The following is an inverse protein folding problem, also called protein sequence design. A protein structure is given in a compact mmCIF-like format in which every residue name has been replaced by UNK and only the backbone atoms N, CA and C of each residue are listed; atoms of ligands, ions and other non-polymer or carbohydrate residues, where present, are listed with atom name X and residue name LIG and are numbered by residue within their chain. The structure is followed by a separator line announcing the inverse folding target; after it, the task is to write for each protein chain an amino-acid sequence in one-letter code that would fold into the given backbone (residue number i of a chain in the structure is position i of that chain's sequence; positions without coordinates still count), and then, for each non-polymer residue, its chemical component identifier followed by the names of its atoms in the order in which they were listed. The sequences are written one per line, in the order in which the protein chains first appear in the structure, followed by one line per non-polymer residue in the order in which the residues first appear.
data_IF_746423473360
#
_entry.id   IF_746423473360
#
_cell.length_a   1.000
_cell.length_b   1.000
_cell.length_c   1.000
_cell.angle_alpha   90.00
_cell.angle_beta   90.00
_cell.angle_gamma   90.00
#
_symmetry.space_group_name_H-M   'P 1'
#
loop_
_entity.id
_entity.type
_entity.pdbx_description
1 polymer ?
#
# COMPACT_ATOMS: atom_id res chain seq x y z
N UNK A 1 29.39 38.11 73.33
CA UNK A 1 29.92 36.57 72.81
C UNK A 1 28.77 36.12 71.64
N UNK A 2 29.16 35.17 70.78
CA UNK A 2 28.42 34.55 69.42
C UNK A 2 27.46 34.20 69.57
N UNK A 3 26.08 35.11 68.72
CA UNK A 3 26.05 34.02 67.79
C UNK A 3 25.25 34.42 66.04
N UNK A 4 25.90 33.83 65.09
CA UNK A 4 25.94 33.96 63.51
C UNK A 4 24.20 33.96 63.02
N UNK A 5 23.33 33.75 62.05
CA UNK A 5 22.54 33.54 61.22
C UNK A 5 21.71 34.61 60.68
N UNK A 6 20.88 34.58 59.87
CA UNK A 6 20.58 34.06 58.70
C UNK A 6 21.03 35.17 57.28
N UNK A 7 21.90 34.94 56.27
CA UNK A 7 21.46 35.21 54.73
C UNK A 7 20.25 34.56 54.27
N UNK A 8 19.77 34.56 53.19
CA UNK A 8 18.96 34.25 51.87
C UNK A 8 17.47 33.96 52.23
N UNK A 9 17.07 34.97 51.85
CA UNK A 9 15.91 35.18 51.02
C UNK A 9 15.91 35.86 49.70
N UNK A 10 16.04 35.49 48.52
CA UNK A 10 15.18 35.93 47.38
C UNK A 10 15.56 35.16 46.24
N UNK A 11 15.88 33.49 45.87
CA UNK A 11 15.99 32.77 44.80
C UNK A 11 14.71 31.54 44.83
N UNK A 12 13.60 31.66 45.07
CA UNK A 12 12.80 30.69 45.30
C UNK A 12 11.70 30.39 44.17
N UNK A 13 11.32 31.59 43.16
CA UNK A 13 10.17 31.74 42.51
C UNK A 13 10.52 31.23 41.33
N UNK A 14 11.23 32.38 40.74
CA UNK A 14 12.28 31.64 39.41
C UNK A 14 12.63 30.17 38.62
N UNK A 15 13.25 29.35 39.65
CA UNK A 15 13.47 28.47 39.21
C UNK A 15 11.92 27.33 39.32
N UNK A 16 11.29 27.23 39.96
CA UNK A 16 10.09 25.74 39.47
C UNK A 16 9.31 26.65 38.32
N UNK A 17 9.28 27.46 37.64
CA UNK A 17 8.58 28.17 36.37
C UNK A 17 8.88 27.95 35.40
N UNK A 18 10.37 27.75 35.29
CA UNK A 18 11.51 26.91 34.29
C UNK A 18 11.55 25.56 34.21
N UNK A 19 11.20 24.75 35.36
CA UNK A 19 10.90 23.33 35.15
C UNK A 19 9.83 23.13 34.32
N UNK A 20 8.59 23.63 34.54
CA UNK A 20 7.57 23.52 34.60
C UNK A 20 7.17 22.92 32.76
N UNK A 21 8.01 24.26 32.02
CA UNK A 21 8.04 24.60 30.90
C UNK A 21 9.17 23.53 30.27
N UNK A 22 10.34 23.19 30.43
CA UNK A 22 10.90 22.17 30.34
C UNK A 22 10.54 20.33 30.33
N UNK A 23 10.12 20.68 31.37
CA UNK A 23 9.16 19.21 31.29
C UNK A 23 7.92 18.84 30.59
N UNK A 24 7.11 20.33 30.34
CA UNK A 24 6.08 20.45 28.92
C UNK A 24 7.10 19.89 27.48
N UNK A 25 7.78 20.60 27.15
CA UNK A 25 8.76 20.32 26.03
C UNK A 25 9.49 19.04 25.89
N UNK A 26 9.88 18.59 27.24
CA UNK A 26 10.49 16.89 27.48
C UNK A 26 9.25 16.10 27.47
N UNK A 27 8.37 16.39 27.52
CA UNK A 27 7.33 15.62 26.85
C UNK A 27 6.57 15.35 25.69
N UNK A 28 6.53 16.22 24.65
CA UNK A 28 6.31 16.68 23.37
C UNK A 28 7.35 16.09 22.24
N UNK A 29 8.96 15.53 22.54
CA UNK A 29 9.69 14.80 21.74
C UNK A 29 9.90 13.74 22.18
N UNK A 30 8.51 12.78 22.84
CA UNK A 30 9.13 11.15 22.71
C UNK A 30 8.03 10.74 21.86
N UNK A 31 7.24 10.84 21.28
CA UNK A 31 6.54 11.02 20.31
C UNK A 31 6.66 10.72 19.00
N UNK A 32 7.80 11.65 18.34
CA UNK A 32 8.03 11.53 16.53
C UNK A 32 9.50 10.83 17.07
N UNK A 33 9.66 9.63 16.87
CA UNK A 33 10.53 8.96 16.46
C UNK A 33 10.02 8.31 14.87
N UNK A 34 9.80 10.15 13.92
CA UNK A 34 9.91 9.73 12.86
C UNK A 34 11.11 8.28 12.33
N UNK A 35 9.99 7.25 12.28
CA UNK A 35 10.56 6.00 11.54
C UNK A 35 11.02 6.69 9.74
N UNK A 36 11.81 7.36 10.08
CA UNK A 36 12.29 7.35 8.67
C UNK A 36 12.65 5.60 8.28
N UNK A 37 11.64 5.26 7.06
CA UNK A 37 11.57 4.30 6.45
C UNK A 37 12.35 4.57 5.47
N UNK A 38 13.55 4.57 5.79
CA UNK A 38 14.65 4.52 4.45
C UNK A 38 13.91 4.16 3.46
N UNK A 39 13.93 4.43 1.96
CA UNK A 39 13.46 4.43 0.73
C UNK A 39 14.44 2.83 -0.20
N UNK A 40 14.55 2.13 0.94
CA UNK A 40 15.12 0.60 1.10
C UNK A 40 14.45 -0.46 0.10
N UNK A 41 13.02 0.05 0.30
CA UNK A 41 11.79 -0.84 0.15
C UNK A 41 11.93 -0.77 -1.82
N UNK A 42 12.34 0.60 -2.45
CA UNK A 42 12.01 1.08 -3.29
C UNK A 42 12.72 0.43 -4.74
N UNK A 43 14.07 -0.75 -3.85
CA UNK A 43 14.69 -1.07 -5.19
C UNK A 43 14.74 -2.16 -4.89
N UNK A 44 13.45 -3.09 -4.94
CA UNK A 44 13.33 -4.48 -5.40
C UNK A 44 12.15 -4.34 -6.48
N UNK A 45 12.98 -4.92 -7.57
CA UNK A 45 12.89 -5.29 -9.18
C UNK A 45 11.34 -5.90 -8.93
N UNK A 46 10.71 -5.49 -9.69
CA UNK A 46 9.47 -5.83 -9.86
C UNK A 46 9.79 -7.26 -10.22
N UNK A 47 9.30 -8.74 -9.83
CA UNK A 47 9.74 -10.02 -9.46
C UNK A 47 8.25 -10.88 -10.25
N UNK A 48 8.49 -10.26 -11.45
CA UNK A 48 7.18 -10.52 -12.51
C UNK A 48 7.05 -11.66 -12.63
N UNK A 49 8.03 -12.79 -13.08
CA UNK A 49 8.39 -13.95 -13.06
C UNK A 49 7.73 -14.50 -11.88
N UNK A 50 8.14 -14.23 -10.77
CA UNK A 50 7.47 -15.21 -9.83
C UNK A 50 5.97 -14.72 -9.35
N UNK A 51 5.32 -13.84 -10.32
CA UNK A 51 3.77 -13.50 -10.15
C UNK A 51 3.16 -14.06 -10.96
N UNK A 52 3.56 -14.17 -12.20
CA UNK A 52 3.00 -14.51 -13.23
C UNK A 52 3.30 -16.08 -13.58
N UNK A 53 2.68 -16.85 -12.33
CA UNK A 53 2.22 -18.47 -12.90
C UNK A 53 0.71 -18.56 -12.82
N UNK A 54 0.58 -19.63 -12.90
CA UNK A 54 -0.51 -20.39 -13.31
C UNK A 54 -1.09 -20.08 -11.72
N UNK A 55 -0.56 -21.04 -10.77
CA UNK A 55 -1.10 -20.79 -9.24
C UNK A 55 -1.56 -19.21 -8.31
N UNK A 56 -1.28 -18.18 -9.21
CA UNK A 56 -0.96 -16.76 -8.61
C UNK A 56 -2.21 -16.34 -9.28
N UNK A 57 -3.11 -16.80 -10.63
CA UNK A 57 -4.13 -16.24 -11.60
C UNK A 57 -5.43 -15.98 -10.79
N UNK A 58 -5.37 -14.63 -10.95
CA UNK A 58 -6.55 -13.94 -9.60
C UNK A 58 -7.71 -13.41 -10.33
N UNK A 59 -7.87 -13.34 -11.86
CA UNK A 59 -8.80 -13.09 -12.31
C UNK A 59 -8.53 -12.89 -13.96
N UNK A 60 -9.72 -14.26 -14.76
CA UNK A 60 -9.19 -14.15 -16.01
C UNK A 60 -10.76 -13.35 -16.77
N UNK A 61 -11.12 -12.61 -17.34
CA UNK A 61 -11.76 -12.63 -18.55
C UNK A 61 -11.63 -11.86 -19.89
N UNK A 62 -12.03 -12.12 -21.04
CA UNK A 62 -11.77 -12.10 -22.22
C UNK A 62 -10.14 -11.78 -22.82
N UNK A 63 -10.34 -10.43 -22.80
CA UNK A 63 -8.48 -9.85 -22.82
C UNK A 63 -7.84 -9.38 -22.04
N UNK A 64 -8.28 -9.89 -20.70
CA UNK A 64 -7.69 -9.33 -19.36
C UNK A 64 -7.29 -10.59 -18.41
N UNK A 65 -6.15 -10.46 -18.01
CA UNK A 65 -5.58 -11.11 -17.05
C UNK A 65 -4.72 -11.00 -15.90
N UNK A 66 -5.43 -11.55 -14.38
CA UNK A 66 -4.57 -10.56 -13.21
C UNK A 66 -3.95 -11.33 -12.38
N UNK A 67 -2.90 -11.57 -11.83
CA UNK A 67 -1.83 -12.30 -10.86
C UNK A 67 -1.84 -11.23 -9.75
N UNK A 68 -2.06 -11.97 -8.63
CA UNK A 68 -1.51 -11.91 -7.32
C UNK A 68 -0.50 -12.70 -6.36
N UNK A 69 0.16 -12.15 -5.98
CA UNK A 69 1.07 -13.04 -4.63
C UNK A 69 1.45 -12.52 -3.35
N UNK A 70 1.33 -13.12 -2.67
CA UNK A 70 1.42 -12.61 -0.88
C UNK A 70 2.98 -13.21 -0.43
N UNK A 71 3.67 -12.25 0.01
CA UNK A 71 5.18 -12.06 1.00
C UNK A 71 5.32 -11.67 2.12
N UNK A 72 5.58 -13.02 2.52
CA UNK A 72 5.91 -12.83 4.20
C UNK A 72 6.97 -11.69 4.35
N UNK A 73 7.41 -10.41 4.91
CA UNK A 73 8.46 -9.84 4.80
C UNK A 73 8.93 -10.03 6.38
N UNK A 74 10.62 -10.99 6.39
CA UNK A 74 11.03 -11.19 7.48
C UNK A 74 11.95 -10.03 7.89
N UNK A 75 11.34 -9.52 9.43
CA UNK A 75 11.59 -8.47 9.87
C UNK A 75 13.41 -8.49 10.42
N UNK A 76 14.13 -8.76 9.30
CA UNK A 76 15.65 -8.46 9.82
C UNK A 76 16.14 -7.18 9.78
N UNK A 77 15.84 -6.85 11.44
CA UNK A 77 16.09 -5.13 11.64
C UNK A 77 14.62 -4.56 11.65
N UNK A 78 13.92 -4.29 12.73
CA UNK A 78 13.44 -3.07 13.12
C UNK A 78 12.40 -3.73 13.77
N UNK A 79 12.39 -3.02 15.55
CA UNK A 79 11.51 -2.82 16.28
C UNK A 79 10.83 -4.00 16.90
N UNK A 80 11.38 -4.35 18.28
CA UNK A 80 10.45 -5.25 19.42
C UNK A 80 9.04 -5.97 18.63
N UNK A 81 9.15 -7.25 19.98
CA UNK A 81 8.42 -8.87 19.25
C UNK A 81 7.22 -8.65 20.31
N UNK A 82 6.04 -7.87 19.36
CA UNK A 82 5.00 -8.11 19.30
C UNK A 82 3.85 -8.15 18.30
N UNK A 83 3.98 -9.26 17.81
CA UNK A 83 3.06 -9.86 16.81
C UNK A 83 2.70 -9.39 15.67
N UNK A 84 3.66 -8.82 15.01
CA UNK A 84 4.11 -8.15 13.62
C UNK A 84 4.14 -9.15 12.99
N UNK A 85 3.07 -9.52 12.04
CA UNK A 85 3.78 -9.59 10.92
C UNK A 85 3.70 -8.62 9.65
N UNK A 86 4.45 -8.31 9.22
CA UNK A 86 5.02 -7.22 8.04
C UNK A 86 4.53 -8.35 6.84
N UNK A 87 3.62 -7.97 5.93
CA UNK A 87 3.40 -8.88 4.66
C UNK A 87 3.49 -7.82 3.95
N UNK A 88 4.03 -8.00 2.12
CA UNK A 88 3.63 -7.85 1.01
C UNK A 88 2.98 -8.42 -0.08
N UNK A 89 1.75 -7.69 -0.42
CA UNK A 89 1.01 -8.31 -1.58
C UNK A 89 1.29 -7.11 -2.70
N UNK A 90 1.98 -8.02 -4.17
CA UNK A 90 1.89 -8.09 -5.37
C UNK A 90 0.92 -8.29 -6.32
N UNK A 91 0.40 -7.19 -6.83
CA UNK A 91 -0.52 -8.00 -8.03
C UNK A 91 -0.62 -7.14 -9.18
N UNK A 92 -0.46 -7.99 -10.37
CA UNK A 92 -0.24 -7.38 -11.90
C UNK A 92 -1.86 -7.46 -12.62
N UNK A 93 -1.83 -6.91 -13.96
CA UNK A 93 -3.02 -7.09 -14.49
C UNK A 93 -2.61 -6.50 -15.81
N UNK A 94 -2.53 -7.61 -16.73
CA UNK A 94 -2.42 -7.59 -18.28
C UNK A 94 -3.88 -7.09 -18.80
N UNK A 95 -3.90 -5.94 -19.52
CA UNK A 95 -4.69 -5.60 -20.44
C UNK A 95 -4.16 -5.76 -22.09
N UNK A 96 -4.66 -6.80 -22.68
CA UNK A 96 -3.85 -7.14 -23.71
C UNK A 96 -4.87 -6.57 -25.25
N UNK A 97 -4.51 -6.57 -26.34
CA UNK A 97 -4.98 -6.48 -27.50
C UNK A 97 -6.47 -6.71 -27.91
N UNK A 98 -7.48 -6.27 -28.22
CA UNK A 98 -9.03 -6.55 -28.25
C UNK A 98 -8.83 -7.78 -29.28
N UNK A 99 -7.94 -8.15 -30.19
CA UNK A 99 -7.59 -9.82 -30.87
C UNK A 99 -6.87 -10.63 -29.80
N UNK A 100 -6.62 -10.46 -28.68
CA UNK A 100 -5.88 -12.22 -27.89
C UNK A 100 -6.73 -12.04 -27.02
N UNK A 101 -6.57 -13.17 -26.97
CA UNK A 101 -7.37 -14.36 -25.43
C UNK A 101 -6.76 -14.47 -24.65
N UNK A 102 -7.06 -14.02 -23.76
CA UNK A 102 -6.68 -13.98 -22.23
C UNK A 102 -6.26 -15.94 -21.88
N UNK A 103 -7.53 -16.12 -21.92
CA UNK A 103 -7.58 -17.79 -21.60
C UNK A 103 -6.57 -18.59 -22.87
N UNK A 104 -6.22 -18.68 -23.54
CA UNK A 104 -5.04 -19.26 -24.65
C UNK A 104 -3.92 -18.59 -23.69
N UNK A 105 -3.35 -17.61 -23.37
CA UNK A 105 -2.49 -16.93 -22.69
C UNK A 105 -2.23 -17.95 -21.35
N UNK A 106 -3.40 -18.31 -20.38
CA UNK A 106 -3.39 -18.71 -19.71
C UNK A 106 -3.00 -21.04 -19.63
N UNK A 107 -3.78 -20.85 -20.93
CA UNK A 107 -3.32 -22.72 -21.37
C UNK A 107 -2.23 -22.65 -21.32
N UNK A 108 -1.66 -21.94 -22.41
CA UNK A 108 0.05 -21.87 -22.57
C UNK A 108 0.82 -22.12 -21.04
N UNK A 109 0.49 -21.00 -20.10
CA UNK A 109 1.24 -20.84 -19.14
C UNK A 109 0.99 -22.42 -18.21
N UNK A 110 0.10 -22.51 -18.19
CA UNK A 110 0.21 -24.61 -17.73
C UNK A 110 0.75 -25.46 -18.31
N UNK A 111 1.02 -25.44 -19.49
CA UNK A 111 1.51 -26.40 -20.52
C UNK A 111 3.26 -25.83 -20.59
N UNK A 112 3.51 -25.67 -19.66
CA UNK A 112 5.01 -24.89 -19.26
C UNK A 112 5.49 -24.56 -20.53
N UNK A 113 4.93 -23.79 -21.42
CA UNK A 113 5.23 -22.81 -22.57
C UNK A 113 5.93 -21.46 -21.92
N UNK A 114 7.21 -20.87 -22.53
CA UNK A 114 7.41 -19.01 -22.43
C UNK A 114 6.27 -18.68 -23.13
N UNK A 115 5.85 -18.95 -21.17
CA UNK A 115 4.40 -17.63 -21.67
C UNK A 115 5.32 -15.83 -22.44
N UNK A 116 5.80 -15.68 -22.31
CA UNK A 116 6.80 -14.21 -23.15
C UNK A 116 5.88 -14.12 -24.60
N UNK A 117 6.26 -15.65 -25.18
CA UNK A 117 5.73 -15.77 -26.38
C UNK A 117 4.56 -15.47 -26.66
N UNK A 118 3.58 -15.65 -25.72
CA UNK A 118 2.24 -15.94 -26.08
C UNK A 118 1.73 -14.60 -25.65
N UNK A 119 2.40 -13.93 -23.94
CA UNK A 119 1.87 -12.25 -24.24
C UNK A 119 2.20 -11.27 -25.20
N UNK A 120 1.25 -11.89 -27.22
CA UNK A 120 2.02 -10.66 -27.78
C UNK A 120 2.23 -9.03 -26.87
N UNK A 121 2.90 -8.82 -27.38
CA UNK A 121 4.04 -7.75 -26.94
C UNK A 121 2.88 -6.31 -27.41
N UNK A 122 2.24 -6.25 -28.34
CA UNK A 122 1.60 -5.49 -29.17
C UNK A 122 0.35 -5.05 -28.58
N UNK A 123 -0.15 -3.66 -28.46
CA UNK A 123 -1.05 -2.94 -27.76
C UNK A 123 -1.24 -3.58 -25.85
N UNK A 124 -0.37 -4.20 -25.33
CA UNK A 124 -0.66 -4.58 -24.11
C UNK A 124 -0.23 -3.30 -23.15
N UNK A 125 -1.09 -3.39 -22.45
CA UNK A 125 -0.99 -2.25 -20.99
C UNK A 125 -1.16 -3.36 -19.97
N UNK A 126 0.18 -3.15 -19.17
CA UNK A 126 0.29 -3.61 -17.75
C UNK A 126 -0.04 -2.76 -16.70
N UNK A 127 -0.70 -3.05 -15.99
CA UNK A 127 -0.90 -2.42 -14.49
C UNK A 127 -0.55 -3.29 -13.42
N UNK A 128 0.47 -2.45 -12.38
CA UNK A 128 0.52 -3.55 -11.22
C UNK A 128 0.59 -2.39 -10.05
N UNK A 129 0.07 -2.90 -9.14
CA UNK A 129 0.30 -3.03 -7.55
C UNK A 129 0.96 -3.69 -6.34
N UNK A 130 1.41 -2.83 -5.13
CA UNK A 130 2.22 -3.51 -4.61
C UNK A 130 1.80 -2.84 -3.11
N UNK A 131 1.08 -3.36 -1.98
CA UNK A 131 0.97 -2.97 -1.08
C UNK A 131 1.11 -3.90 0.09
N UNK A 132 1.50 -2.83 1.03
CA UNK A 132 2.47 -2.95 2.20
C UNK A 132 1.36 -3.10 3.68
N UNK A 133 1.57 -3.96 4.01
CA UNK A 133 0.57 -3.85 5.44
C UNK A 133 0.77 -4.66 6.57
N UNK A 134 1.10 -4.52 7.92
CA UNK A 134 1.01 -5.32 8.86
C UNK A 134 -0.42 -6.28 9.72
N UNK A 135 -0.17 -7.33 10.15
CA UNK A 135 -1.38 -7.47 11.01
C UNK A 135 -0.90 -7.22 12.55
N UNK A 136 -1.61 -6.95 13.56
CA UNK A 136 -1.94 -7.37 15.27
C UNK A 136 -2.83 -8.23 15.84
N UNK A 137 -2.49 -8.80 16.42
CA UNK A 137 -3.94 -9.46 17.41
C UNK A 137 -4.16 -8.13 18.27
N UNK A 138 -5.67 -8.48 18.25
CA UNK A 138 -6.59 -7.22 19.65
C UNK A 138 -6.30 -8.01 20.83
N UNK A 139 -7.69 -7.13 21.43
CA UNK A 139 -7.64 -8.01 22.86
C UNK A 139 -8.61 -9.51 23.13
N UNK A 140 -9.20 -9.95 22.01
CA UNK A 140 -10.09 -10.65 21.77
C UNK A 140 -9.47 -11.89 20.80
N UNK A 141 -7.96 -11.33 20.29
CA UNK A 141 -7.50 -12.76 19.91
C UNK A 141 -8.01 -12.16 17.75
N UNK A 142 -8.64 -11.44 17.59
CA UNK A 142 -9.31 -10.88 15.99
C UNK A 142 -8.01 -10.41 15.38
N UNK A 143 -8.04 -10.35 14.07
CA UNK A 143 -6.20 -9.71 13.51
C UNK A 143 -6.74 -8.96 12.85
N UNK A 144 -6.00 -7.56 13.23
CA UNK A 144 -6.18 -6.31 12.56
C UNK A 144 -5.42 -5.62 11.91
N UNK A 145 -5.63 -5.38 10.74
CA UNK A 145 -4.95 -4.99 9.88
C UNK A 145 -4.59 -3.71 9.84
N UNK A 146 -3.37 -3.08 9.31
CA UNK A 146 -3.24 -1.56 8.94
C UNK A 146 -2.07 -1.55 7.67
N UNK A 147 -2.45 -0.64 6.82
CA UNK A 147 -1.64 -0.37 5.93
C UNK A 147 -0.23 0.61 5.89
N UNK A 148 0.28 0.28 5.72
CA UNK A 148 1.63 1.04 5.56
C UNK A 148 2.28 1.93 4.11
N UNK A 149 1.98 1.10 3.69
CA UNK A 149 2.37 2.11 1.82
C UNK A 149 1.80 1.37 0.89
N UNK A 150 1.39 1.60 -0.31
CA UNK A 150 1.47 1.20 -1.43
C UNK A 150 1.73 1.65 -2.43
N UNK A 151 2.10 1.06 -3.39
CA UNK A 151 3.33 1.40 -4.71
C UNK A 151 2.90 0.95 -6.03
N UNK A 152 2.95 1.18 -6.97
CA UNK A 152 2.80 0.68 -8.78
C UNK A 152 2.73 1.61 -9.43
N UNK A 153 2.23 1.04 -10.64
CA UNK A 153 2.41 1.78 -11.77
C UNK A 153 1.29 1.12 -13.00
N UNK A 154 1.88 1.74 -14.58
CA UNK A 154 1.62 0.87 -15.82
C UNK A 154 2.91 1.23 -16.61
N UNK A 155 3.14 0.06 -17.14
CA UNK A 155 3.71 0.15 -18.80
C UNK A 155 3.00 -0.51 -19.34
N UNK A 156 3.12 0.30 -21.18
CA UNK A 156 2.75 -0.13 -22.01
C UNK A 156 3.85 -0.56 -22.97
N UNK A 157 3.21 -1.76 -23.91
CA UNK A 157 4.32 -2.09 -24.38
C UNK A 157 3.50 -2.27 -26.31
N UNK A 158 3.86 -2.05 -27.43
CA UNK A 158 3.47 -2.07 -28.94
C UNK A 158 2.72 -0.86 -28.60
N UNK A 159 2.24 0.20 -27.67
CA UNK A 159 1.29 1.30 -27.85
C UNK A 159 1.49 2.04 -28.92
N UNK A 160 1.49 1.49 -30.13
CA UNK A 160 1.07 2.40 -31.42
C UNK A 160 -0.62 3.17 -31.51
N UNK A 161 -0.48 4.29 -30.88
CA UNK A 161 -1.79 5.47 -30.90
C UNK A 161 -2.35 5.06 -29.72
N UNK A 162 -2.50 4.26 -28.86
CA UNK A 162 -2.45 3.85 -27.30
C UNK A 162 -2.52 5.06 -26.21
N UNK A 163 -3.73 5.57 -25.97
CA UNK A 163 -3.25 6.88 -25.38
C UNK A 163 -3.34 6.89 -23.78
N UNK A 164 -3.26 7.15 -21.92
CA UNK A 164 -3.51 7.16 -21.09
C UNK A 164 -4.46 8.14 -21.08
N UNK A 165 -5.81 8.46 -20.68
CA UNK A 165 -6.61 9.75 -20.64
C UNK A 165 -6.24 10.56 -18.93
N UNK A 166 -6.56 9.53 -18.30
CA UNK A 166 -6.67 9.65 -16.44
C UNK A 166 -6.02 8.56 -16.03
N UNK A 167 -5.23 8.60 -15.11
CA UNK A 167 -5.12 6.97 -13.84
C UNK A 167 -5.32 7.87 -12.57
N UNK A 168 -5.63 7.05 -11.61
CA UNK A 168 -5.32 7.33 -9.77
C UNK A 168 -5.46 6.05 -9.32
N UNK A 169 -5.44 6.20 -7.97
CA UNK A 169 -5.69 5.24 -6.76
C UNK A 169 -6.54 5.32 -5.97
N UNK A 170 -7.78 4.86 -5.67
CA UNK A 170 -8.32 4.86 -4.46
C UNK A 170 -8.08 3.54 -3.58
N UNK A 171 -7.55 3.96 -2.37
CA UNK A 171 -7.22 3.28 -1.21
C UNK A 171 -7.93 3.17 -0.06
N UNK A 172 -8.11 2.06 0.62
CA UNK A 172 -8.98 2.04 1.89
C UNK A 172 -8.49 1.25 2.91
N UNK A 173 -9.01 1.09 4.26
CA UNK A 173 -9.14 0.15 4.92
C UNK A 173 -10.31 0.47 6.37
N UNK A 174 -11.54 -0.54 5.85
CA UNK A 174 -13.12 -0.43 6.35
C UNK A 174 -13.19 -1.89 7.42
N UNK A 175 -14.05 -1.50 8.33
CA UNK A 175 -13.45 -2.77 9.36
C UNK A 175 -14.28 -2.09 10.52
N UNK A 176 -14.25 -2.98 11.76
CA UNK A 176 -14.02 -2.97 13.28
C UNK A 176 -12.55 -1.88 13.49
N UNK A 177 -12.74 -1.06 14.43
CA UNK A 177 -11.59 -0.69 15.42
C UNK A 177 -11.91 -0.39 16.84
N UNK A 178 -10.79 -1.21 17.14
CA UNK A 178 -10.38 -0.80 19.00
C UNK A 178 -10.31 0.19 19.56
N UNK A 179 -9.90 0.97 18.66
CA UNK A 179 -9.14 2.52 18.54
C UNK A 179 -10.94 3.25 18.60
N UNK A 180 -11.45 3.09 17.95
CA UNK A 180 -13.10 3.74 18.12
C UNK A 180 -14.25 3.49 18.80
N UNK A 181 -13.68 2.14 18.77
CA UNK A 181 -15.00 1.05 19.71
C UNK A 181 -15.67 0.88 18.58
N UNK A 182 -16.09 1.28 17.48
CA UNK A 182 -16.93 0.83 16.58
C UNK A 182 -16.43 0.66 15.29
N UNK A 183 -17.32 0.22 13.94
CA UNK A 183 -16.96 0.02 12.42
C UNK A 183 -16.46 1.88 11.85
N UNK A 184 -15.46 1.88 11.20
CA UNK A 184 -14.77 3.12 10.21
C UNK A 184 -15.07 2.41 9.50
N UNK A 185 -14.75 3.64 8.03
CA UNK A 185 -14.51 3.48 6.68
C UNK A 185 -13.41 4.61 6.47
N UNK A 186 -12.32 4.31 5.92
CA UNK A 186 -10.96 5.11 6.18
C UNK A 186 -10.83 4.76 4.77
N UNK A 187 -11.45 5.68 3.54
CA UNK A 187 -10.99 5.99 2.01
C UNK A 187 -10.88 7.36 1.75
N UNK A 188 -9.88 6.93 0.52
CA UNK A 188 -9.36 8.02 0.14
C UNK A 188 -9.06 7.79 -1.17
N UNK A 189 -8.76 8.68 -2.09
CA UNK A 189 -8.61 8.71 -3.79
C UNK A 189 -7.47 9.71 -3.60
N UNK A 190 -6.28 9.38 -4.43
CA UNK A 190 -5.33 10.14 -4.85
C UNK A 190 -5.88 11.23 -6.00
N UNK A 191 -4.94 12.33 -6.23
CA UNK A 191 -5.26 13.07 -7.58
C UNK A 191 -5.46 12.49 -8.72
N UNK A 192 -5.92 12.64 -9.46
CA UNK A 192 -5.39 12.07 -11.35
C UNK A 192 -4.00 12.61 -11.34
N UNK A 193 -3.15 11.39 -12.01
CA UNK A 193 -2.13 11.73 -11.82
C UNK A 193 -1.76 11.71 -13.61
N UNK A 194 -1.07 12.69 -13.96
CA UNK A 194 -0.34 13.17 -15.34
C UNK A 194 -0.07 11.79 -16.33
N UNK A 195 -0.99 11.84 -17.16
CA UNK A 195 -0.71 10.67 -18.59
C UNK A 195 0.82 10.21 -18.58
N UNK A 196 1.67 11.12 -17.95
CA UNK A 196 3.32 11.22 -18.46
C UNK A 196 4.14 10.33 -17.06
N UNK A 197 3.21 9.98 -16.13
CA UNK A 197 3.55 9.79 -14.49
C UNK A 197 3.64 7.96 -14.39
N UNK A 198 4.11 7.15 -15.11
CA UNK A 198 4.31 5.66 -15.02
C UNK A 198 3.90 5.01 -13.95
N UNK A 199 4.46 5.97 -12.24
CA UNK A 199 4.43 5.11 -11.40
C UNK A 199 3.81 5.89 -10.36
N UNK A 200 3.92 5.47 -9.09
CA UNK A 200 3.02 5.93 -7.99
C UNK A 200 3.35 5.30 -6.98
N UNK A 201 3.07 6.24 -5.66
CA UNK A 201 3.41 5.61 -3.71
C UNK A 201 3.13 6.53 -3.72
N UNK A 202 2.12 6.09 -2.43
CA UNK A 202 1.35 6.39 -1.45
C UNK A 202 1.49 5.83 0.02
N UNK A 203 1.37 6.92 0.98
CA UNK A 203 1.61 6.43 2.69
C UNK A 203 0.11 6.47 2.82
N UNK A 204 -0.41 5.97 3.53
CA UNK A 204 -1.81 6.16 4.26
C UNK A 204 -1.89 7.11 5.42
N UNK A 205 -2.84 8.18 4.91
CA UNK A 205 -2.70 9.20 6.17
C UNK A 205 -2.73 8.68 7.86
N UNK A 206 -1.63 9.47 8.65
CA UNK A 206 -1.17 8.75 9.70
C UNK A 206 -1.86 8.78 10.53
N UNK A 207 -3.42 9.35 10.89
CA UNK A 207 -4.39 8.83 11.71
C UNK A 207 -5.07 7.92 11.15
N UNK A 208 -4.70 7.43 10.06
CA UNK A 208 -5.73 5.82 10.40
C UNK A 208 -5.33 4.93 10.94
N UNK A 209 -5.96 4.35 11.55
CA UNK A 209 -6.11 3.20 12.50
C UNK A 209 -6.27 1.44 12.28
N UNK A 210 -5.86 0.96 12.66
CA UNK A 210 -5.92 -0.22 12.36
C UNK A 210 -7.80 -1.17 12.59
N UNK A 211 -7.52 -2.00 11.73
CA UNK A 211 -9.07 -2.60 11.34
C UNK A 211 -9.43 -4.07 11.74
N UNK A 212 -10.32 -4.54 12.39
CA UNK A 212 -10.53 -6.23 11.84
C UNK A 212 -11.50 -6.19 10.57
N UNK A 213 -11.29 -6.18 9.44
CA UNK A 213 -12.07 -6.53 8.44
C UNK A 213 -13.56 -7.40 8.70
N UNK A 214 -14.64 -6.97 8.12
CA UNK A 214 -15.66 -7.79 8.43
C UNK A 214 -15.86 -8.22 7.15
N UNK A 215 -16.19 -9.79 7.17
CA UNK A 215 -16.63 -10.60 5.56
C UNK A 215 -17.89 -9.31 4.99
N UNK A 216 -18.02 -8.59 3.78
CA UNK A 216 -19.21 -8.09 2.90
C UNK A 216 -18.78 -6.79 3.64
N UNK A 217 -17.67 -6.13 4.63
CA UNK A 217 -17.82 -4.73 4.79
C UNK A 217 -16.39 -4.84 4.73
N UNK A 218 -15.75 -3.78 3.93
CA UNK A 218 -14.56 -3.48 3.95
C UNK A 218 -13.42 -3.65 2.53
N UNK A 219 -13.22 -2.74 1.31
CA UNK A 219 -12.06 -3.18 1.01
C UNK A 219 -10.88 -2.45 2.14
N UNK A 220 -9.85 -3.10 2.53
CA UNK A 220 -8.40 -3.09 3.02
C UNK A 220 -7.55 -3.22 1.72
N UNK A 221 -6.89 -2.39 1.31
CA UNK A 221 -6.04 -2.43 0.42
C UNK A 221 -5.77 -0.83 -0.64
N UNK A 222 -5.64 -1.24 -2.13
CA UNK A 222 -5.47 -0.32 -2.84
C UNK A 222 -6.70 -0.67 -3.95
N UNK A 223 -7.38 0.00 -4.92
CA UNK A 223 -8.31 -0.15 -6.32
C UNK A 223 -6.94 0.87 -7.38
N UNK A 224 -6.23 0.42 -8.44
CA UNK A 224 -5.76 1.45 -9.52
C UNK A 224 -6.49 1.30 -10.53
N UNK A 225 -6.64 2.61 -10.66
CA UNK A 225 -7.69 2.87 -11.80
C UNK A 225 -7.45 3.24 -12.98
N UNK A 226 -7.27 3.14 -14.30
CA UNK A 226 -7.07 3.36 -15.11
C UNK A 226 -7.75 3.52 -16.65
N UNK A 227 -7.89 4.48 -17.03
CA UNK A 227 -8.79 5.23 -18.28
C UNK A 227 -7.74 5.71 -19.91
N UNK A 228 -8.04 4.79 -20.70
CA UNK A 228 -6.94 5.03 -21.64
C UNK A 228 -8.21 4.65 -23.41
N UNK A 229 -7.21 5.65 -24.28
CA UNK A 229 -7.95 5.52 -25.40
C UNK A 229 -7.12 4.35 -26.50
N UNK A 230 -7.67 3.49 -27.70
CA UNK A 230 -6.53 2.73 -28.05
C UNK A 230 -7.13 3.50 -29.54
N UNK A 231 -5.98 3.12 -30.39
CA UNK A 231 -6.19 3.32 -31.53
C UNK A 231 -7.01 4.24 -33.10
N UNK A 232 -8.44 2.70 -32.49
CA UNK A 232 -9.26 3.23 -32.92
C UNK A 232 -10.22 3.82 -32.37
N UNK A 233 -9.98 4.50 -31.73
CA UNK A 233 -10.74 6.03 -30.46
C UNK A 233 -11.60 4.93 -30.06
N UNK A 234 -11.25 4.55 -29.92
CA UNK A 234 -12.51 4.01 -28.23
C UNK A 234 -11.59 4.08 -27.25
N UNK A 235 -12.69 4.08 -25.70
CA UNK A 235 -12.12 4.73 -24.71
C UNK A 235 -12.64 3.26 -23.60
N UNK A 236 -11.78 3.07 -22.79
CA UNK A 236 -12.05 1.99 -22.05
C UNK A 236 -11.63 1.90 -20.25
N UNK A 237 -11.90 1.70 -19.76
CA UNK A 237 -11.50 1.65 -18.53
C UNK A 237 -11.33 0.05 -17.67
N UNK A 238 -10.13 -0.04 -16.76
CA UNK A 238 -9.94 -1.21 -16.07
C UNK A 238 -9.71 -0.82 -14.59
N UNK A 239 -9.46 -1.61 -14.29
CA UNK A 239 -8.82 -1.47 -12.30
C UNK A 239 -8.04 -2.71 -12.10
N UNK A 240 -7.21 -2.48 -11.89
CA UNK A 240 -6.66 -3.24 -10.98
C UNK A 240 -6.52 -3.53 -9.39
N UNK A 241 -7.78 -4.61 -9.06
CA UNK A 241 -8.22 -4.84 -7.41
C UNK A 241 -6.97 -5.52 -6.18
N UNK A 242 -6.18 -4.56 -5.54
CA UNK A 242 -5.46 -5.31 -4.65
C UNK A 242 -5.42 -5.13 -3.47
N UNK A 243 -6.76 -5.51 -2.66
CA UNK A 243 -7.57 -5.97 -1.65
C UNK A 243 -6.94 -6.70 -1.10
N UNK A 244 -6.70 -7.00 0.58
CA UNK A 244 -6.12 -8.16 1.33
C UNK A 244 -8.05 -8.70 1.68
N UNK A 245 -8.31 -9.61 0.95
CA UNK A 245 -9.33 -10.91 1.39
C UNK A 245 -8.81 -11.26 2.35
N UNK A 246 -10.01 -11.42 3.27
CA UNK A 246 -9.69 -12.46 4.36
C UNK A 246 -10.69 -13.35 4.09
#
# INVERSE_FOLDING_TARGET
MISKDKDIKYYFIGGLFILLIGILFCSMNIFAKEVNITNDYVNDSWKEKEIVTPDNIDYISDNVISFSKKYSISAQSLVKPEDKDAIRKDSILYILDENSDAKAIVSALEEGDNYKSNLDDSGTIKLYSRVYYGKRKGKLNQLYIYMTSFNGGYSMKGANGTIIKKHFVRYSQSGFSEKTGGLIDQIKESPAYSPSKKTWSITPPSNWVAVYPQSGMGDVGCTYIIKYQRPNGKTFKHKLVNHINM
#
